data_IF_922233961140
#
_entry.id   IF_922233961140
#
_cell.length_a   1.000
_cell.length_b   1.000
_cell.length_c   1.000
_cell.angle_alpha   90.00
_cell.angle_beta   90.00
_cell.angle_gamma   90.00
#
_symmetry.space_group_name_H-M   'P 1'
#
loop_
_entity.id
_entity.type
_entity.pdbx_description
1 polymer ?
#
# COMPACT_ATOMS: atom_id res chain seq x y z
N UNK A 1 -7.14 1.95 0.42
CA UNK A 1 -6.24 0.46 -0.16
C UNK A 1 -5.29 -0.19 0.60
N UNK A 2 -5.20 0.50 1.49
CA UNK A 2 -4.25 -0.18 2.86
C UNK A 2 -4.75 -1.29 3.43
N UNK A 3 -5.81 -1.16 3.56
CA UNK A 3 -7.01 -2.08 4.89
C UNK A 3 -7.57 -3.14 3.91
N UNK A 4 -7.91 -2.75 2.53
CA UNK A 4 -8.09 -3.44 1.80
C UNK A 4 -6.60 -4.45 2.10
N UNK A 5 -5.46 -3.79 1.29
CA UNK A 5 -4.23 -4.93 0.90
C UNK A 5 -4.06 -5.90 2.42
N UNK A 6 -4.32 -5.25 3.73
CA UNK A 6 -3.95 -5.86 4.71
C UNK A 6 -4.97 -6.64 5.25
N UNK A 7 -6.10 -6.81 4.82
CA UNK A 7 -7.04 -7.61 4.93
C UNK A 7 -7.14 -8.87 3.76
N UNK A 8 -6.59 -8.60 2.75
CA UNK A 8 -6.02 -9.68 1.74
C UNK A 8 -5.14 -10.53 2.44
N UNK A 9 -3.65 -9.73 2.89
CA UNK A 9 -2.68 -10.66 3.81
C UNK A 9 -3.29 -11.55 5.17
N UNK A 10 -4.35 -11.11 5.95
CA UNK A 10 -5.08 -11.22 6.93
C UNK A 10 -5.37 -12.46 6.38
N UNK A 11 -6.46 -12.45 5.57
CA UNK A 11 -6.87 -13.71 4.71
C UNK A 11 -6.14 -15.09 4.69
N UNK A 12 -4.74 -14.59 3.86
CA UNK A 12 -5.17 -15.34 3.13
C UNK A 12 -3.53 -16.42 4.53
N UNK A 13 -3.32 -15.28 5.74
CA UNK A 13 -2.61 -16.26 6.99
C UNK A 13 -4.09 -16.59 7.92
N UNK A 14 -4.55 -16.53 7.84
CA UNK A 14 -5.46 -17.21 8.26
C UNK A 14 -6.52 -18.48 7.43
N UNK A 15 -5.76 -18.50 6.17
CA UNK A 15 -7.10 -19.15 5.30
C UNK A 15 -6.01 -20.85 5.54
N UNK A 16 -4.46 -20.90 5.98
CA UNK A 16 -3.70 -21.62 5.63
C UNK A 16 -2.79 -22.46 6.60
N UNK A 17 -2.52 -23.76 6.78
CA UNK A 17 -1.28 -24.51 6.79
C UNK A 17 -0.51 -24.87 6.18
N UNK A 18 -0.84 -23.98 4.41
CA UNK A 18 -0.53 -24.70 2.91
C UNK A 18 0.69 -22.99 1.93
N UNK A 19 -0.13 -21.91 2.77
CA UNK A 19 0.30 -20.90 2.13
C UNK A 19 2.02 -20.87 1.68
N UNK A 20 2.29 -20.87 0.60
CA UNK A 20 3.25 -20.74 0.29
C UNK A 20 4.12 -19.26 0.59
N UNK A 21 5.38 -19.37 1.22
CA UNK A 21 6.07 -18.27 1.66
C UNK A 21 6.08 -16.69 0.46
N UNK A 22 6.58 -17.73 -0.49
CA UNK A 22 6.33 -16.73 -2.02
C UNK A 22 5.44 -15.60 -2.02
N UNK A 23 3.94 -16.45 -1.87
CA UNK A 23 2.83 -15.54 -1.84
C UNK A 23 2.87 -14.53 -0.71
N UNK A 24 2.97 -14.93 0.46
CA UNK A 24 2.64 -14.02 1.59
C UNK A 24 3.97 -13.12 1.37
N UNK A 25 5.16 -13.16 1.33
CA UNK A 25 5.95 -12.04 0.69
C UNK A 25 5.28 -11.45 -0.41
N UNK A 26 5.27 -11.90 -1.18
CA UNK A 26 4.47 -10.55 -2.36
C UNK A 26 3.51 -10.21 -1.90
N UNK A 27 2.36 -10.60 -0.76
CA UNK A 27 1.56 -9.73 -0.28
C UNK A 27 2.01 -8.81 0.81
N UNK A 28 2.98 -8.96 1.45
CA UNK A 28 3.70 -8.24 2.36
C UNK A 28 4.40 -6.98 1.58
N UNK A 29 4.72 -6.97 0.26
CA UNK A 29 5.56 -5.99 -0.40
C UNK A 29 3.85 -5.64 -0.85
N UNK A 30 3.38 -5.34 -1.26
CA UNK A 30 2.66 -5.08 -1.49
C UNK A 30 1.68 -4.15 -0.34
N UNK A 31 1.68 -4.26 0.47
CA UNK A 31 1.16 -3.96 1.68
C UNK A 31 2.24 -2.48 2.34
N UNK A 32 3.40 -3.13 2.10
CA UNK A 32 4.55 -2.19 2.28
C UNK A 32 4.14 -1.12 1.50
N UNK A 33 4.30 -1.60 0.22
CA UNK A 33 4.34 -0.48 -0.90
C UNK A 33 2.58 0.19 -0.97
N UNK A 34 1.70 -0.08 -0.37
CA UNK A 34 0.46 1.26 -0.20
C UNK A 34 0.60 1.50 1.09
N UNK A 35 1.53 1.41 2.10
CA UNK A 35 1.77 2.21 2.93
C UNK A 35 2.60 3.46 2.80
N UNK A 36 3.78 3.14 2.20
CA UNK A 36 4.73 4.00 1.46
C UNK A 36 4.09 4.95 0.92
N UNK A 37 3.29 4.59 0.08
CA UNK A 37 2.77 5.81 -0.94
C UNK A 37 1.62 6.55 -0.13
N UNK A 38 0.98 5.99 1.57
CA UNK A 38 0.24 6.57 1.88
C UNK A 38 0.81 7.67 3.11
N UNK A 39 1.95 7.84 3.83
CA UNK A 39 3.21 8.25 4.29
C UNK A 39 3.56 9.21 3.06
N UNK A 40 4.24 8.99 1.82
CA UNK A 40 4.66 9.82 1.05
C UNK A 40 4.67 8.92 -0.29
N UNK A 41 3.96 9.65 -1.25
CA UNK A 41 3.24 9.18 -2.26
C UNK A 41 4.45 9.45 -3.41
N UNK A 42 5.65 10.42 -3.12
CA UNK A 42 6.70 10.26 -3.27
C UNK A 42 7.84 9.17 -3.47
N UNK A 43 7.91 8.20 -2.62
CA UNK A 43 9.32 7.82 -1.97
C UNK A 43 9.63 6.91 -2.75
N UNK A 44 8.71 6.22 -3.57
CA UNK A 44 9.26 5.42 -4.71
C UNK A 44 9.36 5.62 -6.06
N UNK A 45 9.48 7.11 -6.49
CA UNK A 45 9.77 7.62 -7.29
C UNK A 45 8.53 8.19 -8.43
N UNK A 46 7.68 7.10 -9.22
CA UNK A 46 7.05 7.44 -9.38
C UNK A 46 5.21 7.39 -8.26
N UNK A 47 4.66 8.73 -8.77
CA UNK A 47 3.50 8.69 -7.73
C UNK A 47 2.17 8.35 -8.17
N UNK A 48 1.67 7.18 -7.09
CA UNK A 48 0.56 6.83 -7.29
C UNK A 48 -0.45 7.71 -7.87
N UNK A 49 -1.59 7.32 -9.06
CA UNK A 49 -2.82 8.19 -9.51
C UNK A 49 -3.95 7.64 -9.14
N UNK A 50 -5.12 8.40 -9.18
CA UNK A 50 -6.55 7.75 -9.19
C UNK A 50 -6.91 7.53 -11.06
N UNK A 51 -8.50 7.28 -10.93
CA UNK A 51 -8.33 7.04 -12.38
C UNK A 51 -8.55 7.86 -13.49
N UNK A 52 -8.69 9.40 -12.79
CA UNK A 52 -8.42 10.54 -13.48
C UNK A 52 -7.02 11.30 -13.45
N UNK A 53 -5.94 10.70 -13.25
CA UNK A 53 -4.68 11.20 -13.29
C UNK A 53 -4.37 12.06 -12.05
N UNK A 54 -5.01 12.01 -11.19
CA UNK A 54 -4.49 13.12 -9.88
C UNK A 54 -3.92 12.14 -9.05
N UNK A 55 -3.13 12.79 -8.70
CA UNK A 55 -1.54 12.75 -7.41
C UNK A 55 -2.48 12.31 -6.39
N UNK A 56 -2.52 11.16 -5.84
CA UNK A 56 -3.19 10.62 -4.15
C UNK A 56 -1.86 11.79 -3.52
N UNK A 57 -2.67 12.88 -2.50
CA UNK A 57 -2.03 13.39 -1.30
C UNK A 57 -1.71 12.46 0.19
N UNK A 58 -0.76 12.04 0.05
CA UNK A 58 -0.17 11.43 1.37
C UNK A 58 -0.35 12.53 2.05
N UNK A 59 0.63 11.62 3.39
CA UNK A 59 0.27 12.36 4.58
C UNK A 59 1.40 13.50 5.08
N UNK A 60 2.58 13.08 4.24
CA UNK A 60 3.45 14.25 4.22
C UNK A 60 3.22 15.80 3.69
N UNK A 61 2.28 15.30 2.32
CA UNK A 61 1.74 16.47 1.69
C UNK A 61 0.78 17.50 2.60
N UNK A 62 0.08 16.89 3.78
CA UNK A 62 -0.71 17.15 4.71
C UNK A 62 0.11 18.24 5.64
N UNK A 63 0.79 17.42 6.44
CA UNK A 63 1.91 17.54 7.04
C UNK A 63 2.36 19.39 6.85
N UNK A 64 3.16 19.13 5.25
CA UNK A 64 3.74 20.34 4.71
C UNK A 64 3.47 21.75 4.53
N UNK A 65 1.83 21.02 5.00
CA UNK A 65 0.96 22.61 4.69
C UNK A 65 0.43 22.82 3.10
N UNK A 66 1.00 22.32 2.10
CA UNK A 66 0.93 22.28 0.58
C UNK A 66 -0.90 22.27 0.50
N UNK A 67 -1.39 22.48 1.24
CA UNK A 67 -2.85 22.45 1.22
C UNK A 67 -3.88 23.30 -0.38
#
# INVERSE_FOLDING_TARGET
RVIYQNNTLTGLLSTSRSTSGELVMCQEKLVQEVVDILLDNGIRGQPMRDGHNKVYKSFSYVIEGKE
#
